data_IF_647460327234
#
_entry.id   IF_647460327234
#
_cell.length_a   1.000
_cell.length_b   1.000
_cell.length_c   1.000
_cell.angle_alpha   90.00
_cell.angle_beta   90.00
_cell.angle_gamma   90.00
#
_symmetry.space_group_name_H-M   'P 1'
#
loop_
_entity.id
_entity.type
_entity.pdbx_description
1 polymer ?
#
# COMPACT_ATOMS: atom_id res chain seq x y z
N UNK A 1 30.08 20.32 -0.81
CA UNK A 1 29.24 20.08 0.55
C UNK A 1 28.24 19.48 0.38
N UNK A 2 27.88 18.40 0.81
CA UNK A 2 26.46 17.06 0.89
C UNK A 2 25.83 17.79 1.92
N UNK A 3 24.86 18.79 1.66
CA UNK A 3 23.56 19.03 3.04
C UNK A 3 22.88 17.72 3.13
N UNK A 4 22.96 16.91 4.34
CA UNK A 4 21.73 16.25 4.26
C UNK A 4 20.39 15.72 4.02
N UNK A 5 19.80 15.44 2.86
CA UNK A 5 18.71 15.53 2.51
C UNK A 5 17.63 15.36 3.74
N UNK A 6 16.61 16.15 3.83
CA UNK A 6 15.55 15.82 4.84
C UNK A 6 14.75 15.24 3.94
N UNK A 7 13.76 14.56 4.46
CA UNK A 7 12.36 14.01 3.67
C UNK A 7 11.43 15.05 3.74
N UNK A 8 11.18 15.19 1.96
CA UNK A 8 10.44 16.30 1.60
C UNK A 8 9.10 15.50 1.85
N UNK A 9 8.37 16.21 2.95
CA UNK A 9 6.97 15.92 3.56
C UNK A 9 5.43 16.13 2.73
N UNK A 10 5.51 15.70 0.91
CA UNK A 10 4.78 15.28 0.16
C UNK A 10 4.02 14.57 0.98
N UNK A 11 2.00 15.20 1.11
CA UNK A 11 1.47 14.19 1.40
C UNK A 11 0.76 14.04 -0.05
N UNK A 12 0.62 12.62 -0.54
CA UNK A 12 -0.56 12.62 -1.18
C UNK A 12 -1.73 13.00 -1.31
N UNK A 13 -2.19 13.88 -2.02
CA UNK A 13 -3.96 14.18 -1.90
C UNK A 13 -4.72 13.30 -1.79
N UNK A 14 -4.91 12.04 -2.80
CA UNK A 14 -5.33 10.84 -3.02
C UNK A 14 -5.40 9.78 -1.56
N UNK A 15 -6.90 9.97 -1.07
CA UNK A 15 -7.20 8.91 -0.24
C UNK A 15 -7.91 7.79 -0.76
N UNK A 16 -7.42 6.63 -0.83
CA UNK A 16 -7.86 5.28 -1.47
C UNK A 16 -8.45 4.69 -0.44
N UNK A 17 -9.95 4.47 -0.66
CA UNK A 17 -10.95 3.81 0.85
C UNK A 17 -10.95 2.44 -0.22
N UNK A 18 -11.55 1.38 0.89
CA UNK A 18 -11.96 0.00 0.28
C UNK A 18 -13.35 0.62 -0.03
N UNK A 19 -14.05 1.19 0.80
CA UNK A 19 -15.63 1.16 0.50
C UNK A 19 -15.59 2.23 -0.93
N UNK A 20 -14.73 2.56 -1.75
CA UNK A 20 -14.56 3.13 -3.12
C UNK A 20 -14.44 2.30 -4.11
N UNK A 21 -13.99 0.98 -4.17
CA UNK A 21 -13.48 0.15 -4.67
C UNK A 21 -14.92 -0.75 -4.99
N UNK A 22 -14.80 -0.64 -6.38
CA UNK A 22 -16.06 -1.48 -7.15
C UNK A 22 -15.70 -3.08 -7.53
N UNK A 23 -16.01 -3.98 -6.68
CA UNK A 23 -15.61 -5.54 -6.83
C UNK A 23 -15.35 -6.19 -5.48
N UNK A 24 -14.97 -7.43 -5.35
CA UNK A 24 -15.15 -8.29 -4.80
C UNK A 24 -15.21 -7.52 -2.86
N UNK A 25 -16.53 -8.22 -2.71
CA UNK A 25 -16.65 -7.67 -1.52
C UNK A 25 -16.30 -8.64 -0.11
N UNK A 26 -15.57 -9.92 -0.44
CA UNK A 26 -15.52 -10.64 0.57
C UNK A 26 -13.31 -10.63 0.56
N UNK A 27 -12.74 -10.25 -0.88
CA UNK A 27 -11.48 -9.68 -0.75
C UNK A 27 -11.49 -8.20 0.17
N UNK A 28 -12.32 -7.04 0.17
CA UNK A 28 -12.64 -5.94 0.89
C UNK A 28 -12.66 -6.08 2.33
N UNK A 29 -13.40 -7.36 3.03
CA UNK A 29 -13.62 -7.50 4.01
C UNK A 29 -12.15 -8.14 4.76
N UNK A 30 -11.57 -9.16 4.08
CA UNK A 30 -10.50 -9.63 4.00
C UNK A 30 -9.31 -8.72 4.38
N UNK A 31 -9.05 -7.67 3.37
CA UNK A 31 -7.71 -6.20 3.13
C UNK A 31 -8.23 -5.58 4.43
N UNK A 32 -9.65 -5.73 5.04
CA UNK A 32 -9.90 -4.80 6.02
C UNK A 32 -9.66 -5.59 7.59
N UNK A 33 -9.69 -6.79 7.65
CA UNK A 33 -9.41 -7.91 8.84
C UNK A 33 -7.55 -7.34 9.04
N UNK A 34 -6.76 -7.73 7.93
CA UNK A 34 -5.52 -7.25 7.46
C UNK A 34 -5.08 -6.18 8.03
N UNK A 35 -5.83 -5.15 7.83
CA UNK A 35 -5.42 -3.65 8.15
C UNK A 35 -5.78 -3.32 9.32
N UNK A 36 -6.55 -3.92 9.91
CA UNK A 36 -7.01 -3.49 11.67
C UNK A 36 -6.53 -4.34 12.65
N UNK A 37 -5.47 -5.69 12.05
CA UNK A 37 -4.76 -6.53 12.23
C UNK A 37 -4.97 -7.72 12.90
N UNK A 38 -6.26 -7.98 12.53
CA UNK A 38 -7.34 -9.07 13.19
C UNK A 38 -6.93 -10.49 12.44
N UNK A 39 -6.29 -10.52 11.59
CA UNK A 39 -5.38 -11.34 10.88
C UNK A 39 -4.06 -11.06 10.68
N UNK A 40 -3.18 -12.39 10.84
CA UNK A 40 -1.73 -12.09 11.07
C UNK A 40 -1.26 -12.66 9.78
N UNK A 41 -2.22 -13.34 8.81
CA UNK A 41 -1.53 -13.98 7.75
C UNK A 41 -1.30 -13.09 6.58
N UNK A 42 -0.35 -14.07 5.91
CA UNK A 42 0.26 -12.84 4.68
C UNK A 42 -0.50 -13.07 3.69
N UNK A 43 -1.03 -11.76 2.75
CA UNK A 43 -1.93 -11.89 1.86
C UNK A 43 -0.96 -11.70 0.60
N UNK A 44 -1.46 -12.55 -0.45
CA UNK A 44 -0.60 -12.28 -2.41
C UNK A 44 -2.15 -11.70 -2.64
N UNK A 45 -1.98 -10.67 -3.51
CA UNK A 45 -3.03 -10.60 -4.53
C UNK A 45 -2.63 -10.45 -5.82
N UNK A 46 -3.14 -10.79 -6.56
CA UNK A 46 -2.94 -11.38 -7.91
C UNK A 46 -4.16 -10.75 -9.02
N UNK A 47 -3.58 -10.38 -10.10
CA UNK A 47 -4.87 -9.35 -11.01
C UNK A 47 -4.30 -8.88 -12.44
N UNK A 48 -5.21 -8.91 -13.20
CA UNK A 48 -4.82 -8.73 -14.85
C UNK A 48 -4.28 -7.16 -14.52
N UNK A 49 -3.59 -5.95 -15.46
CA UNK A 49 -3.01 -4.79 -15.40
C UNK A 49 -4.43 -3.96 -15.22
N UNK A 50 -4.46 -3.20 -14.33
CA UNK A 50 -5.54 -2.01 -14.16
C UNK A 50 -6.71 -2.62 -13.08
N UNK A 51 -5.95 -4.08 -12.70
CA UNK A 51 -7.59 -4.43 -11.68
C UNK A 51 -7.96 -4.16 -10.55
N UNK A 52 -7.13 -2.75 -10.03
CA UNK A 52 -7.07 -1.68 -9.09
C UNK A 52 -6.25 -2.12 -8.01
N UNK A 53 -5.13 -3.29 -8.18
CA UNK A 53 -4.44 -4.07 -7.16
C UNK A 53 -3.68 -2.78 -6.13
N UNK A 54 -3.28 -1.54 -6.76
CA UNK A 54 -3.16 -0.66 -5.98
C UNK A 54 -3.53 0.03 -5.47
N UNK A 55 -5.14 0.29 -5.93
CA UNK A 55 -6.28 0.95 -5.09
C UNK A 55 -6.16 0.10 -3.63
N UNK A 56 -6.32 -1.34 -3.86
CA UNK A 56 -6.48 -1.81 -2.45
C UNK A 56 -5.36 -2.16 -1.45
N UNK A 57 -4.33 -2.07 -1.99
CA UNK A 57 -3.16 -1.86 -1.33
C UNK A 57 -2.90 -0.64 -0.24
N UNK A 58 -2.86 0.60 -1.40
CA UNK A 58 -3.00 1.83 -0.92
C UNK A 58 -4.50 2.17 0.25
N UNK A 59 -5.48 1.65 -0.02
CA UNK A 59 -6.67 1.28 0.64
C UNK A 59 -6.76 0.82 2.13
N UNK A 60 -5.88 -0.07 2.11
CA UNK A 60 -5.55 -1.28 3.18
C UNK A 60 -5.01 -0.30 4.08
N UNK A 61 -3.61 -0.10 3.43
CA UNK A 61 -2.62 1.00 4.48
C UNK A 61 -3.35 2.09 4.75
N UNK A 62 -4.53 2.97 4.22
CA UNK A 62 -5.15 4.16 4.63
C UNK A 62 -5.45 3.95 6.19
N UNK A 63 -6.69 2.53 6.22
CA UNK A 63 -7.31 2.10 6.80
C UNK A 63 -6.84 1.66 8.31
N UNK A 64 -4.92 1.10 7.90
CA UNK A 64 -4.26 0.45 8.86
C UNK A 64 -3.68 1.69 9.89
N UNK A 65 -3.39 2.67 8.95
CA UNK A 65 -3.11 4.18 9.22
C UNK A 65 -4.30 5.29 10.31
N UNK A 66 -5.13 4.76 10.08
CA UNK A 66 -6.61 5.31 10.64
C UNK A 66 -6.46 4.22 12.20
N UNK A 67 -6.57 2.83 11.97
CA UNK A 67 -6.36 2.56 13.33
C UNK A 67 -4.94 2.29 14.45
N UNK A 68 -4.25 3.74 14.20
CA UNK A 68 -2.90 4.04 14.55
C UNK A 68 -1.67 3.05 14.33
N UNK A 69 -1.94 2.14 13.20
CA UNK A 69 -0.92 0.88 12.90
C UNK A 69 0.62 1.63 12.19
N UNK A 70 1.93 1.77 12.15
CA UNK A 70 3.03 1.87 11.67
C UNK A 70 2.56 0.84 10.13
N UNK A 71 2.76 1.38 9.27
CA UNK A 71 2.73 0.89 7.60
C UNK A 71 3.64 1.79 7.12
N UNK A 72 4.32 0.77 6.12
CA UNK A 72 5.17 0.78 4.98
C UNK A 72 4.70 0.27 3.40
N UNK A 73 4.77 0.70 2.88
CA UNK A 73 4.88 0.65 0.92
C UNK A 73 5.80 0.58 0.65
N UNK A 74 6.32 -0.75 0.08
CA UNK A 74 7.20 -1.51 -0.46
C UNK A 74 7.11 -0.82 -2.33
N UNK A 75 7.45 -0.13 -3.25
CA UNK A 75 7.39 -0.40 -4.43
C UNK A 75 8.59 -1.26 -5.08
N UNK A 76 8.34 -2.59 -5.23
CA UNK A 76 9.04 -3.50 -4.97
C UNK A 76 9.79 -3.06 -6.52
N UNK A 77 9.12 -2.67 -7.91
CA UNK A 77 9.49 -2.40 -8.87
C UNK A 77 10.61 -1.47 -9.15
N UNK A 78 10.34 -0.59 -7.97
CA UNK A 78 11.42 0.40 -8.66
C UNK A 78 12.65 0.48 -7.75
N UNK A 79 12.35 -0.10 -6.85
CA UNK A 79 13.82 -0.37 -5.66
C UNK A 79 14.10 -1.93 -6.97
N UNK A 80 13.80 -2.99 -7.34
CA UNK A 80 14.19 -3.55 -8.36
C UNK A 80 15.38 -3.18 -9.49
N UNK A 81 14.87 -2.34 -10.19
CA UNK A 81 15.28 -1.15 -11.22
C UNK A 81 16.40 -0.64 -9.98
N UNK A 82 16.49 0.36 -9.60
CA UNK A 82 17.62 1.22 -8.45
C UNK A 82 18.45 -0.14 -8.18
N UNK A 83 18.12 -1.02 -7.74
CA UNK A 83 19.20 -2.56 -7.52
C UNK A 83 20.04 -2.83 -8.62
N UNK A 84 19.51 -3.01 -9.96
CA UNK A 84 20.00 -3.24 -10.89
C UNK A 84 21.24 -2.51 -11.85
N UNK A 85 20.73 -1.04 -11.23
CA UNK A 85 21.17 -0.01 -11.58
C UNK A 85 22.87 0.36 -10.93
N UNK A 86 22.63 0.27 -10.12
CA UNK A 86 23.68 -0.20 -8.90
C UNK A 86 24.62 -1.34 -9.01
N UNK A 87 24.33 -2.32 -9.61
CA UNK A 87 25.14 -3.53 -9.98
C UNK A 87 26.17 -3.56 -11.23
#
# INVERSE_FOLDING_TARGET
MNTPQLPLALRSQKAFRLDDFIGNADLCALLAATARGDSRDSLFLHGPTDSGKTHLLFATLSLARTGQRDVNYLPLRVLGQAAEDTL
#
